data_IF_255858024519
#
_entry.id   IF_255858024519
#
_cell.length_a   1.000
_cell.length_b   1.000
_cell.length_c   1.000
_cell.angle_alpha   90.00
_cell.angle_beta   90.00
_cell.angle_gamma   90.00
#
_symmetry.space_group_name_H-M   'P 1'
#
loop_
_entity.id
_entity.type
_entity.pdbx_description
1 polymer ?
#
# COMPACT_ATOMS: atom_id res chain seq x y z
N UNK A 1 11.84 0.20 -13.89
CA UNK A 1 11.17 0.53 -13.55
C UNK A 1 9.32 0.61 -13.72
N UNK A 2 8.53 -0.38 -13.65
CA UNK A 2 7.42 -0.30 -14.55
C UNK A 2 6.50 0.52 -13.77
N UNK A 3 6.59 1.10 -12.79
CA UNK A 3 6.05 1.69 -11.76
C UNK A 3 6.75 3.34 -11.64
N UNK A 4 5.61 4.69 -11.34
CA UNK A 4 6.12 5.53 -10.64
C UNK A 4 7.79 6.12 -10.20
N UNK A 5 7.90 5.18 -8.80
CA UNK A 5 9.10 5.03 -8.01
C UNK A 5 8.37 4.93 -6.55
N UNK A 6 9.60 4.15 -5.90
CA UNK A 6 9.20 4.19 -4.61
C UNK A 6 9.34 5.15 -3.62
N UNK A 7 8.41 5.34 -2.24
CA UNK A 7 9.19 6.16 -1.58
C UNK A 7 8.72 5.54 -0.18
N UNK A 8 9.97 6.21 0.84
CA UNK A 8 9.73 5.84 2.29
C UNK A 8 8.07 6.25 3.02
N UNK A 9 8.06 5.21 3.99
CA UNK A 9 6.76 5.75 4.55
C UNK A 9 6.34 7.23 5.03
N UNK A 10 7.33 8.11 5.32
CA UNK A 10 7.31 9.25 5.34
C UNK A 10 7.49 10.62 4.47
N UNK A 11 8.00 9.81 3.25
CA UNK A 11 7.84 10.53 2.04
C UNK A 11 6.45 10.20 1.57
N UNK A 12 5.52 9.56 1.21
CA UNK A 12 4.58 8.83 1.37
C UNK A 12 3.35 9.83 2.21
N UNK A 13 3.75 9.23 3.51
CA UNK A 13 2.47 10.25 3.72
C UNK A 13 2.51 12.32 3.65
N UNK A 14 3.58 12.49 3.42
CA UNK A 14 3.58 13.90 2.73
C UNK A 14 2.93 14.26 1.60
N UNK A 15 3.05 13.06 0.83
CA UNK A 15 2.41 13.14 -0.53
C UNK A 15 1.32 13.01 -0.77
N UNK A 16 0.64 12.29 0.34
CA UNK A 16 -0.73 12.02 0.73
C UNK A 16 -1.69 13.18 1.31
N UNK A 17 -0.91 13.71 1.93
CA UNK A 17 -1.31 14.90 2.49
C UNK A 17 -1.24 16.21 1.45
N UNK A 18 -0.60 16.49 0.76
CA UNK A 18 -0.20 17.28 -0.16
C UNK A 18 -0.89 17.50 -1.12
N UNK A 19 -1.45 16.08 -1.75
CA UNK A 19 -1.95 15.63 -2.81
C UNK A 19 -3.80 15.42 -2.67
N UNK A 20 -4.83 16.43 -2.63
CA UNK A 20 -5.84 15.95 -2.17
C UNK A 20 -6.51 15.09 -3.49
N UNK A 21 -5.64 14.58 -3.94
CA UNK A 21 -6.58 13.65 -4.99
C UNK A 21 -5.66 12.14 -5.33
N UNK A 22 -4.62 12.01 -4.24
CA UNK A 22 -4.41 11.20 -3.79
C UNK A 22 -4.79 9.89 -2.74
N UNK A 23 -4.41 8.83 -3.15
CA UNK A 23 -5.39 7.25 -3.04
C UNK A 23 -4.49 6.33 -2.30
N UNK A 24 -4.91 6.67 -1.32
CA UNK A 24 -3.20 5.13 -0.61
C UNK A 24 -4.12 3.49 -0.35
N UNK A 25 -3.41 2.26 -0.92
CA UNK A 25 -3.88 1.25 -1.38
C UNK A 25 -3.60 0.33 -0.53
N UNK A 26 -4.00 -0.13 0.27
CA UNK A 26 -3.17 -1.23 1.28
C UNK A 26 -3.58 -2.35 0.87
N UNK A 27 -2.76 -2.84 -0.03
CA UNK A 27 -3.02 -4.50 -0.64
C UNK A 27 -2.78 -5.46 0.49
N UNK A 28 -2.40 -5.50 2.00
CA UNK A 28 -2.17 -6.22 2.39
C UNK A 28 -3.97 -7.59 2.27
N UNK A 29 -3.20 -8.42 3.29
CA UNK A 29 -4.57 -9.19 3.58
C UNK A 29 -5.12 -8.71 4.60
N UNK A 30 -6.97 -8.86 4.89
CA UNK A 30 -7.86 -8.98 6.00
C UNK A 30 -7.50 -9.74 7.20
N UNK A 31 -6.52 -10.36 7.37
CA UNK A 31 -5.79 -11.08 8.76
C UNK A 31 -4.91 -10.06 9.24
N UNK A 32 -4.19 -9.43 8.07
CA UNK A 32 -2.82 -8.49 8.59
C UNK A 32 -3.94 -6.94 9.09
N UNK A 33 -5.01 -6.80 8.39
CA UNK A 33 -5.84 -5.26 8.69
C UNK A 33 -6.20 -5.80 10.26
N UNK A 34 -6.60 -6.83 10.65
CA UNK A 34 -7.44 -7.53 11.89
C UNK A 34 -6.45 -7.54 13.04
N UNK A 35 -4.98 -7.87 12.60
CA UNK A 35 -3.86 -8.65 13.74
C UNK A 35 -2.96 -7.57 13.99
N UNK A 36 -2.64 -6.76 13.02
CA UNK A 36 -1.79 -6.14 12.62
C UNK A 36 -2.21 -4.47 13.04
N UNK A 37 -2.54 -4.05 12.65
CA UNK A 37 -3.75 -3.00 12.65
C UNK A 37 -3.22 -2.34 10.80
N UNK A 38 -4.04 -0.62 10.77
CA UNK A 38 -4.21 -0.48 9.42
C UNK A 38 -3.68 1.40 9.88
N UNK A 39 -3.10 1.71 8.65
CA UNK A 39 -2.81 2.95 8.54
C UNK A 39 -4.01 4.00 8.80
N UNK A 40 -3.85 4.90 9.69
CA UNK A 40 -4.96 5.99 9.40
C UNK A 40 -5.02 6.95 8.27
N UNK A 41 -5.86 7.06 7.22
CA UNK A 41 -6.08 8.18 6.09
C UNK A 41 -7.31 7.65 5.51
N UNK A 42 -8.03 9.13 5.17
CA UNK A 42 -9.37 9.06 5.02
C UNK A 42 -9.40 8.73 3.75
N UNK A 43 -9.09 8.53 2.58
CA UNK A 43 -8.97 8.20 1.36
C UNK A 43 -7.79 6.97 1.19
N UNK A 44 -8.09 5.91 2.23
CA UNK A 44 -7.46 4.64 1.88
C UNK A 44 -8.52 3.53 1.00
N UNK A 45 -7.63 2.71 0.25
CA UNK A 45 -9.02 1.68 0.40
C UNK A 45 -8.23 0.30 0.03
N UNK A 46 -8.78 -0.56 1.03
CA UNK A 46 -8.34 -1.76 1.71
C UNK A 46 -8.96 -3.32 0.36
N UNK A 47 -7.40 -3.29 -0.56
CA UNK A 47 -7.71 -4.44 -1.56
C UNK A 47 -7.45 -5.58 -1.47
N UNK A 48 -7.11 -6.46 -1.03
CA UNK A 48 -6.13 -7.47 -1.16
C UNK A 48 -5.35 -7.54 -2.46
N UNK A 49 -4.11 -7.94 -2.47
CA UNK A 49 -3.28 -8.46 -3.49
C UNK A 49 -3.47 -9.75 -4.14
N UNK A 50 -3.61 -10.27 -2.84
CA UNK A 50 -3.71 -12.21 -2.99
C UNK A 50 -4.92 -12.03 -1.63
N UNK A 51 -5.67 -12.77 -1.68
CA UNK A 51 -6.71 -13.79 -1.17
C UNK A 51 -6.22 -14.33 0.21
N UNK A 52 -7.26 -13.96 1.70
CA UNK A 52 -7.38 -14.95 2.89
C UNK A 52 -8.21 -15.72 2.34
N UNK A 53 -8.04 -16.66 3.29
CA UNK A 53 -6.93 -17.52 3.57
C UNK A 53 -5.99 -18.27 2.76
N UNK A 54 -6.63 -18.30 1.65
CA UNK A 54 -5.62 -19.44 0.39
C UNK A 54 -4.67 -18.96 -0.30
N UNK A 55 -4.16 -17.49 0.00
CA UNK A 55 -3.22 -16.82 -0.52
C UNK A 55 -3.18 -16.52 -2.24
N UNK A 56 -4.47 -17.19 -2.86
CA UNK A 56 -4.66 -17.16 -4.00
C UNK A 56 -4.80 -15.42 -4.85
N UNK A 57 -4.32 -15.55 -6.00
CA UNK A 57 -3.94 -13.86 -6.36
C UNK A 57 -5.56 -13.70 -6.69
N UNK A 58 -5.94 -11.94 -6.11
CA UNK A 58 -7.13 -12.06 -6.32
C UNK A 58 -7.24 -10.88 -7.97
N UNK A 59 -8.13 -11.41 -9.14
CA UNK A 59 -7.90 -11.37 -10.50
C UNK A 59 -8.57 -9.78 -10.30
N UNK A 60 -9.59 -9.34 -9.27
CA UNK A 60 -10.51 -8.11 -8.99
C UNK A 60 -9.38 -7.12 -8.76
N UNK A 61 -8.25 -7.25 -8.09
CA UNK A 61 -7.29 -6.27 -7.66
C UNK A 61 -7.29 -4.73 -8.36
N UNK A 62 -7.39 -4.55 -9.64
CA UNK A 62 -6.92 -3.54 -10.52
C UNK A 62 -8.86 -2.70 -10.54
N UNK A 63 -9.16 -3.84 -10.99
CA UNK A 63 -10.83 -3.23 -10.86
C UNK A 63 -11.63 -2.62 -9.61
N UNK A 64 -10.79 -3.27 -8.27
CA UNK A 64 -11.62 -2.70 -7.10
C UNK A 64 -10.67 -1.63 -6.33
N UNK A 65 -9.40 -1.57 -7.36
CA UNK A 65 -8.89 -0.19 -6.80
C UNK A 65 -8.93 1.37 -7.74
N UNK A 66 -9.16 0.78 -8.85
CA UNK A 66 -9.85 1.64 -10.33
C UNK A 66 -10.97 2.30 -9.73
N UNK A 67 -11.89 1.61 -9.39
CA UNK A 67 -13.28 2.06 -9.42
C UNK A 67 -13.52 3.69 -8.97
N UNK A 68 -14.18 4.35 -9.64
CA UNK A 68 -13.93 6.11 -9.31
C UNK A 68 -13.13 6.49 -8.94
N UNK A 69 -12.18 6.15 -9.67
CA UNK A 69 -10.47 7.35 -10.02
C UNK A 69 -10.49 7.40 -10.93
N UNK A 70 -9.50 8.44 -11.31
CA UNK A 70 -9.24 9.19 -12.87
C UNK A 70 -7.86 8.45 -12.80
N UNK A 71 -7.43 8.21 -14.02
CA UNK A 71 -6.02 7.67 -14.33
C UNK A 71 -4.82 8.55 -13.92
N UNK A 72 -5.05 9.90 -13.52
CA UNK A 72 -4.36 10.77 -13.16
C UNK A 72 -4.14 10.85 -11.33
N UNK A 73 -4.87 10.54 -10.98
CA UNK A 73 -5.26 10.25 -9.69
C UNK A 73 -3.55 9.47 -9.44
N UNK A 74 -2.92 10.00 -8.42
CA UNK A 74 -1.66 9.31 -7.66
C UNK A 74 -2.05 8.66 -7.15
N UNK A 75 -1.60 7.00 -6.83
CA UNK A 75 -1.98 5.79 -6.36
C UNK A 75 -0.26 6.13 -5.25
N UNK A 76 -0.92 5.47 -3.89
CA UNK A 76 0.18 5.01 -3.15
C UNK A 76 -0.34 3.69 -2.88
N UNK A 77 0.81 2.61 -2.79
CA UNK A 77 0.59 1.22 -2.49
C UNK A 77 1.35 0.75 -1.62
N UNK A 78 0.79 0.34 -0.21
CA UNK A 78 1.66 -0.44 0.98
C UNK A 78 1.43 -1.94 0.92
N UNK A 79 2.35 -2.70 1.40
CA UNK A 79 1.91 -3.81 2.13
C UNK A 79 2.82 -3.68 3.22
N UNK A 80 3.17 -5.04 3.67
CA UNK A 80 4.23 -5.59 4.54
C UNK A 80 5.21 -4.77 4.86
N UNK A 81 5.77 -5.32 3.71
CA UNK A 81 7.40 -4.99 3.28
C UNK A 81 7.56 -4.48 2.12
N UNK A 82 6.52 -4.53 1.23
CA UNK A 82 7.11 -3.42 0.06
C UNK A 82 6.89 -4.64 -1.43
N UNK A 83 6.59 -6.17 -1.13
CA UNK A 83 6.95 -6.31 -2.10
C UNK A 83 5.91 -7.06 -2.64
N UNK A 84 5.03 -7.03 -2.20
CA UNK A 84 3.43 -7.10 -2.62
C UNK A 84 2.83 -6.21 -3.46
N UNK A 85 3.15 -5.23 -3.01
CA UNK A 85 3.03 -3.60 -3.48
C UNK A 85 3.19 -3.02 -4.73
N UNK A 86 4.66 -3.28 -4.67
CA UNK A 86 5.70 -3.40 -6.05
C UNK A 86 4.69 -4.56 -7.51
N UNK A 87 4.48 -5.20 -6.62
CA UNK A 87 3.57 -5.89 -7.97
C UNK A 87 2.27 -5.37 -8.47
N UNK A 88 1.61 -4.64 -7.15
CA UNK A 88 0.75 -3.92 -7.28
C UNK A 88 0.51 -2.95 -7.99
N UNK A 89 1.49 -1.92 -8.07
CA UNK A 89 2.11 -0.55 -8.69
C UNK A 89 2.69 -1.29 -10.07
N UNK A 90 2.54 -1.89 -10.22
CA UNK A 90 3.28 -2.50 -11.44
C UNK A 90 1.76 -2.73 -12.29
N UNK A 91 1.18 -3.57 -11.47
CA UNK A 91 -0.39 -3.89 -12.40
C UNK A 91 -1.42 -2.42 -12.68
N UNK A 92 -1.17 -1.71 -11.41
CA UNK A 92 -2.09 -0.04 -12.06
C UNK A 92 -1.45 0.64 -12.96
N UNK A 93 -0.25 0.29 -13.10
CA UNK A 93 0.58 1.39 -14.54
C UNK A 93 0.07 1.13 -15.51
N UNK A 94 0.25 -0.80 -15.66
CA UNK A 94 -0.14 -0.82 -16.95
C UNK A 94 -1.36 -1.37 -16.91
N UNK A 95 -2.32 -0.77 -16.65
CA UNK A 95 -3.75 -0.20 -16.37
C UNK A 95 -4.03 0.78 -16.79
N UNK A 96 -3.14 2.16 -16.65
CA UNK A 96 -3.27 3.23 -17.62
C UNK A 96 -3.30 4.35 -15.88
N UNK A 97 -2.71 3.91 -15.13
CA UNK A 97 -2.53 4.89 -13.76
C UNK A 97 -0.91 5.54 -14.18
N UNK A 98 -1.07 7.08 -14.11
CA UNK A 98 -0.20 7.70 -14.39
C UNK A 98 1.06 8.02 -13.65
N UNK A 99 0.60 8.00 -12.18
CA UNK A 99 1.44 8.31 -11.26
C UNK A 99 1.26 7.33 -9.83
N UNK A 100 1.93 6.09 -9.99
CA UNK A 100 1.99 5.41 -9.07
C UNK A 100 3.53 4.56 -8.41
N UNK A 101 3.13 4.92 -6.37
CA UNK A 101 4.34 4.79 -6.31
C UNK A 101 4.19 3.56 -5.14
N UNK A 102 5.47 2.87 -4.52
CA UNK A 102 5.28 1.62 -4.11
C UNK A 102 5.98 1.91 -2.59
N UNK A 103 5.19 2.15 -1.10
CA UNK A 103 6.15 2.18 -0.20
C UNK A 103 7.49 1.28 0.33
N UNK A 104 8.24 1.42 0.24
CA UNK A 104 9.51 1.05 0.76
C UNK A 104 8.68 0.95 2.09
N UNK A 105 9.00 -0.60 2.56
CA UNK A 105 9.30 -1.34 4.25
C UNK A 105 8.12 -1.44 4.92
N UNK A 106 6.96 -0.78 3.32
CA UNK A 106 5.87 -1.16 3.58
C UNK A 106 4.69 -0.87 5.26
N UNK A 107 4.07 -1.38 5.84
CA UNK A 107 3.29 -1.31 7.16
C UNK A 107 4.64 -1.41 8.45
N UNK A 108 4.98 -2.64 8.29
CA UNK A 108 5.50 -3.17 9.61
C UNK A 108 7.42 -2.82 9.24
N UNK A 109 7.93 -2.79 7.89
CA UNK A 109 9.27 -3.14 7.68
C UNK A 109 9.80 -4.31 7.43
N UNK A 110 11.01 -4.62 7.71
CA UNK A 110 11.53 -5.65 7.11
C UNK A 110 12.44 -6.25 8.60
N UNK A 111 12.45 -7.56 9.18
CA UNK A 111 13.06 -8.04 10.16
C UNK A 111 14.32 -7.73 9.97
N UNK A 112 14.75 -7.29 11.76
CA UNK A 112 16.08 -7.37 12.13
C UNK A 112 16.66 -8.38 12.69
N UNK A 113 17.89 -8.33 12.61
CA UNK A 113 18.97 -9.96 12.89
C UNK A 113 17.91 -10.52 14.34
N UNK A 114 17.31 -9.62 15.17
CA UNK A 114 16.52 -10.60 16.08
C UNK A 114 14.96 -11.18 15.89
N UNK A 115 15.09 -10.87 14.66
CA UNK A 115 13.60 -11.10 13.42
C UNK A 115 12.45 -10.29 14.13
N UNK A 116 12.50 -9.33 14.49
CA UNK A 116 11.91 -8.09 15.20
C UNK A 116 11.68 -7.04 13.79
N UNK A 117 10.32 -6.63 13.73
CA UNK A 117 9.96 -5.42 12.98
C UNK A 117 9.80 -4.52 13.62
N UNK A 118 10.12 -3.22 13.03
CA UNK A 118 10.01 -2.02 14.16
C UNK A 118 10.57 -0.69 12.80
N UNK A 119 9.92 -1.00 11.52
CA UNK A 119 10.39 -0.04 10.69
C UNK A 119 8.82 0.30 9.92
N UNK A 120 8.56 0.95 8.47
CA UNK A 120 7.84 0.95 7.76
C UNK A 120 7.28 2.06 8.47
N UNK A 121 5.67 2.19 7.66
CA UNK A 121 4.84 3.18 8.03
C UNK A 121 4.66 3.45 9.87
N UNK A 122 4.21 2.37 10.54
CA UNK A 122 4.24 2.42 11.79
C UNK A 122 5.06 2.43 12.50
N UNK A 123 6.78 1.86 12.22
CA UNK A 123 7.87 2.35 12.89
C UNK A 123 8.42 3.50 12.70
N UNK A 124 7.74 4.29 11.78
CA UNK A 124 7.81 5.89 11.61
C UNK A 124 7.44 6.77 12.24
N UNK A 125 6.28 6.22 13.21
CA UNK A 125 5.12 7.01 13.67
C UNK A 125 4.36 7.54 13.59
N UNK A 126 3.77 7.70 11.84
CA UNK A 126 2.88 7.74 11.23
C UNK A 126 1.36 6.92 11.57
N UNK A 127 0.20 8.06 11.39
CA UNK A 127 -0.92 7.73 11.71
C UNK A 127 -1.04 5.83 11.34
N UNK A 128 -1.49 5.36 12.54
CA UNK A 128 -2.03 3.89 12.57
C UNK A 128 -2.98 3.74 13.98
N UNK A 129 -3.76 2.66 13.65
CA UNK A 129 -4.88 1.98 14.64
C UNK A 129 -4.77 0.61 14.32
N UNK A 130 -5.46 0.17 15.48
CA UNK A 130 -5.96 -1.18 15.83
C UNK A 130 -7.02 -1.16 14.85
N UNK A 131 -7.26 -2.27 13.93
CA UNK A 131 -8.78 -2.34 13.23
C UNK A 131 -9.78 -3.19 14.15
#
# INVERSE_FOLDING_TARGET
MSYTGDLTPTEAHELLQNREDAVLVDCRTQAEWSFVGVPVFERTRFVEWTRYPDGSPNENFVRDVAGGLAPEQPLVIICRTGGRSAAGATALTEAGFTEVYNVLDGFEGHHDENGQRSGGWRGAGLPWKHH
#
